data_IF_840563100866
#
_entry.id   IF_840563100866
#
_cell.length_a   1.000
_cell.length_b   1.000
_cell.length_c   1.000
_cell.angle_alpha   90.00
_cell.angle_beta   90.00
_cell.angle_gamma   90.00
#
_symmetry.space_group_name_H-M   'P 1'
#
loop_
_entity.id
_entity.type
_entity.pdbx_description
1 polymer ?
#
# COMPACT_ATOMS: atom_id res chain seq x y z
N UNK A 1 22.59 -8.92 -17.97
CA UNK A 1 20.97 -9.14 -17.13
C UNK A 1 20.85 -7.77 -16.45
N UNK A 2 19.68 -7.76 -16.19
CA UNK A 2 18.22 -6.66 -16.12
C UNK A 2 18.58 -6.91 -14.31
N UNK A 3 19.39 -6.24 -13.63
CA UNK A 3 19.16 -6.58 -12.56
C UNK A 3 18.17 -5.98 -11.59
N UNK A 4 17.33 -4.90 -12.52
CA UNK A 4 16.45 -4.41 -11.92
C UNK A 4 14.84 -4.91 -12.24
N UNK A 5 15.13 -5.83 -12.61
CA UNK A 5 13.56 -6.47 -13.32
C UNK A 5 13.03 -6.85 -11.92
N UNK A 6 11.47 -6.95 -11.94
CA UNK A 6 10.89 -6.88 -11.14
C UNK A 6 9.77 -7.95 -11.80
N UNK A 7 8.97 -8.61 -10.71
CA UNK A 7 8.13 -9.39 -11.32
C UNK A 7 7.11 -9.11 -10.03
N UNK A 8 5.95 -8.91 -10.51
CA UNK A 8 4.35 -8.85 -9.25
C UNK A 8 3.74 -10.31 -10.04
N UNK A 9 3.23 -11.05 -8.28
CA UNK A 9 2.68 -12.19 -8.50
C UNK A 9 1.78 -12.39 -7.04
N UNK A 10 0.99 -13.21 -7.51
CA UNK A 10 0.54 -13.14 -6.17
C UNK A 10 1.34 -13.27 -4.71
N UNK A 11 1.26 -13.23 -3.43
CA UNK A 11 1.82 -13.88 -2.61
C UNK A 11 1.02 -15.22 -2.22
N UNK A 12 2.07 -15.70 -1.49
CA UNK A 12 2.51 -17.21 -0.67
C UNK A 12 2.17 -16.89 0.33
N UNK A 13 1.99 -17.91 1.71
CA UNK A 13 1.77 -17.52 2.40
C UNK A 13 3.56 -17.79 3.51
N UNK A 14 4.29 -18.16 2.79
CA UNK A 14 5.82 -18.25 3.28
C UNK A 14 6.16 -16.56 2.68
N UNK A 15 5.50 -15.44 1.97
CA UNK A 15 5.83 -14.08 1.51
C UNK A 15 5.42 -13.12 3.25
N UNK A 16 5.00 -13.74 3.66
CA UNK A 16 4.21 -12.68 4.55
C UNK A 16 4.88 -11.89 5.36
N UNK A 17 5.87 -12.57 6.36
CA UNK A 17 6.62 -11.91 6.98
C UNK A 17 7.60 -10.89 6.24
N UNK A 18 8.07 -11.35 5.02
CA UNK A 18 8.72 -10.47 4.22
C UNK A 18 7.93 -9.04 4.16
N UNK A 19 6.85 -9.37 3.17
CA UNK A 19 5.67 -8.61 2.55
C UNK A 19 5.72 -7.57 4.26
N UNK A 20 5.56 -7.77 5.10
CA UNK A 20 5.25 -7.16 6.54
C UNK A 20 6.59 -6.06 6.81
N UNK A 21 7.69 -6.83 6.52
CA UNK A 21 8.94 -5.99 6.49
C UNK A 21 9.06 -4.72 6.16
N UNK A 22 8.60 -5.23 4.59
CA UNK A 22 8.44 -3.95 3.74
C UNK A 22 7.77 -3.25 3.89
N UNK A 23 6.75 -3.58 4.15
CA UNK A 23 5.45 -2.58 4.89
C UNK A 23 6.28 -1.75 6.26
N UNK A 24 6.81 -2.30 7.13
CA UNK A 24 7.25 -1.69 7.98
C UNK A 24 8.80 -0.54 7.59
N UNK A 25 9.44 -1.42 6.71
CA UNK A 25 10.70 0.03 6.34
C UNK A 25 9.89 1.03 5.76
N UNK A 26 8.59 0.39 5.05
CA UNK A 26 8.40 1.81 4.11
C UNK A 26 7.56 2.63 4.77
N UNK A 27 6.71 2.36 5.80
CA UNK A 27 5.85 3.10 7.07
C UNK A 27 6.98 4.16 7.53
N UNK A 28 7.55 3.48 8.49
CA UNK A 28 9.12 4.65 9.29
C UNK A 28 9.47 5.80 7.97
N UNK A 29 9.80 4.98 6.86
CA UNK A 29 10.71 6.03 6.16
C UNK A 29 9.96 7.40 5.30
N UNK A 30 8.26 6.83 4.93
CA UNK A 30 7.64 7.65 4.98
C UNK A 30 6.75 8.58 6.03
N UNK A 31 6.54 7.86 7.04
CA UNK A 31 6.01 8.38 8.42
C UNK A 31 6.47 8.40 9.56
N UNK A 32 7.79 9.38 9.44
CA UNK A 32 8.80 9.27 10.69
C UNK A 32 8.19 9.69 11.99
N UNK A 33 6.93 10.88 11.77
CA UNK A 33 6.42 11.19 13.18
C UNK A 33 5.03 10.78 13.45
N UNK A 34 5.15 9.68 12.31
CA UNK A 34 3.48 8.89 13.15
C UNK A 34 3.77 7.70 13.76
N UNK A 35 2.91 7.52 14.88
CA UNK A 35 3.47 6.15 15.63
C UNK A 35 2.49 5.36 15.53
N UNK A 36 3.27 4.30 14.90
CA UNK A 36 2.29 3.16 15.05
C UNK A 36 1.49 2.52 16.04
N UNK A 37 0.22 2.40 15.52
CA UNK A 37 -0.45 1.53 16.88
C UNK A 37 0.33 -0.04 17.31
N UNK A 38 0.34 -0.56 16.23
CA UNK A 38 0.84 -1.54 16.66
C UNK A 38 2.49 -1.96 16.58
N UNK A 39 3.22 -3.11 17.31
CA UNK A 39 4.71 -3.43 16.82
C UNK A 39 5.00 -4.28 15.90
N UNK A 40 6.69 -4.28 15.78
CA UNK A 40 6.49 -5.14 14.23
C UNK A 40 6.35 -6.42 14.65
N UNK A 41 5.78 -7.37 15.82
CA UNK A 41 6.09 -8.29 15.56
C UNK A 41 4.34 -8.51 15.87
N UNK A 42 3.22 -7.49 15.96
CA UNK A 42 2.21 -7.69 15.71
C UNK A 42 1.86 -7.28 14.25
N UNK A 43 2.62 -6.29 13.82
CA UNK A 43 2.68 -6.41 12.32
C UNK A 43 2.58 -7.72 11.25
N UNK A 44 3.75 -8.29 11.58
CA UNK A 44 4.05 -9.72 11.03
C UNK A 44 3.35 -11.06 11.21
N UNK A 45 2.39 -10.62 12.60
CA UNK A 45 1.44 -11.71 12.76
C UNK A 45 0.15 -11.46 12.18
N UNK A 46 -0.21 -9.95 11.85
CA UNK A 46 -1.40 -9.97 10.98
C UNK A 46 -1.55 -10.01 9.80
N UNK A 47 0.21 -9.73 9.13
CA UNK A 47 0.61 -10.06 7.51
C UNK A 47 0.31 -11.74 7.57
N UNK A 48 0.38 -12.83 8.59
CA UNK A 48 0.35 -13.96 8.37
C UNK A 48 -0.86 -14.12 8.54
N UNK A 49 -1.50 -13.57 9.50
CA UNK A 49 -2.51 -14.53 9.87
C UNK A 49 -4.22 -13.75 9.34
N UNK A 50 -4.09 -12.63 8.94
CA UNK A 50 -5.30 -12.01 8.17
C UNK A 50 -5.07 -11.11 7.28
N UNK A 51 -3.91 -10.78 6.63
CA UNK A 51 -3.49 -9.92 5.36
C UNK A 51 -3.34 -10.93 3.76
N UNK A 52 -2.48 -12.19 4.04
CA UNK A 52 -2.04 -13.00 3.25
C UNK A 52 -3.41 -13.79 3.19
N UNK A 53 -3.69 -14.58 4.19
CA UNK A 53 -4.63 -15.56 3.67
C UNK A 53 -5.77 -15.06 3.56
N UNK A 54 -6.67 -13.79 3.89
CA UNK A 54 -7.69 -13.37 3.68
C UNK A 54 -7.99 -12.30 2.83
N UNK A 55 -7.48 -11.33 2.57
CA UNK A 55 -6.92 -10.41 1.44
C UNK A 55 -6.32 -10.56 0.27
N UNK A 56 -6.82 -10.18 -0.98
CA UNK A 56 -5.74 -10.29 -2.26
C UNK A 56 -4.75 -9.37 -2.50
N UNK A 57 -3.48 -10.39 -2.19
CA UNK A 57 -2.17 -9.66 -1.60
C UNK A 57 -1.38 -9.99 -2.98
N UNK A 58 -0.50 -8.77 -3.14
CA UNK A 58 0.46 -9.20 -4.36
C UNK A 58 1.53 -8.66 -3.89
N UNK A 59 2.68 -9.37 -4.42
CA UNK A 59 3.94 -9.04 -4.12
C UNK A 59 4.95 -8.54 -5.31
N UNK A 60 6.43 -7.66 -5.32
CA UNK A 60 6.89 -7.59 -5.92
C UNK A 60 8.03 -7.90 -5.64
N UNK A 61 9.35 -8.62 -6.87
CA UNK A 61 10.04 -9.44 -6.44
C UNK A 61 11.20 -9.40 -7.33
N UNK A 62 11.92 -8.85 -6.92
CA UNK A 62 13.78 -8.49 -7.53
C UNK A 62 14.69 -9.19 -6.84
N UNK A 63 15.29 -10.22 -7.41
CA UNK A 63 16.71 -11.15 -7.15
C UNK A 63 15.98 -12.19 -6.19
N UNK A 64 14.77 -12.44 -6.42
CA UNK A 64 14.14 -13.35 -5.21
C UNK A 64 14.33 -12.85 -3.58
N UNK A 65 13.95 -11.26 -4.03
CA UNK A 65 13.40 -11.00 -2.53
C UNK A 65 12.13 -9.89 -2.86
N UNK A 66 11.59 -9.91 -1.98
CA UNK A 66 9.89 -9.05 -1.81
C UNK A 66 10.66 -7.92 -1.74
N UNK A 67 9.78 -6.50 -2.61
CA UNK A 67 10.50 -5.18 -2.69
C UNK A 67 9.37 -4.81 -2.41
N UNK A 68 8.10 -5.05 -2.41
CA UNK A 68 6.84 -4.21 -2.85
C UNK A 68 5.49 -4.96 -2.57
N UNK A 69 4.79 -4.40 -1.58
CA UNK A 69 3.33 -5.41 -1.07
C UNK A 69 1.95 -4.35 -1.74
N UNK A 70 1.58 -4.96 -2.10
CA UNK A 70 -0.37 -4.05 -2.90
C UNK A 70 -1.39 -5.63 -2.30
N UNK A 71 -2.48 -4.83 -1.40
CA UNK A 71 -3.25 -5.47 -0.34
C UNK A 71 -4.23 -4.63 -1.18
N UNK A 72 -5.35 -5.61 -1.68
CA UNK A 72 -6.97 -5.25 -2.16
C UNK A 72 -7.71 -6.16 -1.35
N UNK A 73 -8.63 -5.27 -1.00
CA UNK A 73 -9.83 -5.93 0.33
C UNK A 73 -10.87 -5.41 -0.58
N UNK A 74 -11.73 -6.21 -1.04
CA UNK A 74 -13.08 -6.06 -1.88
C UNK A 74 -12.68 -4.81 -2.79
N UNK A 75 -13.22 -3.76 -2.75
CA UNK A 75 -13.23 -2.50 -3.73
C UNK A 75 -11.90 -1.71 -3.08
N UNK A 76 -11.28 -1.74 -1.37
CA UNK A 76 -10.13 -1.18 -1.26
C UNK A 76 -8.68 -1.10 -1.39
N UNK A 77 -8.18 -0.26 -2.12
CA UNK A 77 -6.76 -0.19 -2.06
C UNK A 77 -6.17 -0.47 -0.83
N UNK A 78 -6.52 -1.07 -0.10
CA UNK A 78 -5.89 -1.82 1.52
C UNK A 78 -4.50 -0.84 1.67
N UNK A 79 -3.38 -1.40 1.64
CA UNK A 79 -1.98 -1.16 1.53
C UNK A 79 -1.40 -1.43 0.24
N UNK A 80 -0.17 0.30 0.25
CA UNK A 80 0.71 -0.38 -1.15
C UNK A 80 1.77 0.27 -0.48
N UNK A 81 3.05 -0.64 -0.71
CA UNK A 81 3.63 0.01 -0.03
C UNK A 81 5.25 -0.07 -0.56
N UNK A 82 6.39 0.03 -0.75
CA UNK A 82 7.39 -0.16 -1.35
C UNK A 82 8.56 0.03 -0.08
N UNK A 83 9.43 -0.90 -0.50
CA UNK A 83 10.97 -0.77 -0.18
C UNK A 83 11.43 0.52 0.29
N UNK A 84 11.73 1.42 0.81
CA UNK A 84 12.75 2.53 0.67
C UNK A 84 13.35 2.78 -0.70
N UNK A 85 14.82 1.68 -1.04
CA UNK A 85 15.28 1.58 -2.26
C UNK A 85 14.66 1.46 -3.40
N UNK A 86 13.59 0.96 -3.09
CA UNK A 86 12.66 0.85 -4.49
C UNK A 86 11.90 1.70 -5.29
N UNK A 87 12.05 2.83 -4.78
CA UNK A 87 11.06 3.85 -4.97
C UNK A 87 11.18 4.66 -5.67
N UNK A 88 10.68 5.45 -6.70
CA UNK A 88 10.87 6.50 -7.58
C UNK A 88 11.51 5.54 -8.85
N UNK A 89 11.16 3.98 -9.17
CA UNK A 89 11.31 3.32 -10.20
C UNK A 89 10.44 2.66 -10.64
N UNK A 90 9.07 3.33 -11.03
CA UNK A 90 7.68 3.06 -11.71
C UNK A 90 7.36 1.90 -11.14
N UNK A 91 7.72 1.28 -9.84
CA UNK A 91 7.16 -0.11 -9.37
C UNK A 91 5.39 0.31 -8.59
N UNK A 92 5.25 1.21 -8.20
CA UNK A 92 4.62 1.87 -8.20
C UNK A 92 2.98 1.82 -8.60
N UNK A 93 3.72 2.59 -9.90
CA UNK A 93 3.05 2.41 -11.09
C UNK A 93 2.71 1.51 -11.60
N UNK A 94 3.13 0.54 -11.57
CA UNK A 94 2.46 -0.88 -11.44
C UNK A 94 1.73 -1.34 -10.93
N UNK A 95 2.30 -1.28 -9.88
CA UNK A 95 0.85 -2.22 -8.59
C UNK A 95 -0.74 -0.85 -8.60
N UNK A 96 -0.46 0.34 -9.01
CA UNK A 96 -1.65 1.20 -9.35
C UNK A 96 -2.59 0.47 -10.32
N UNK A 97 -1.75 0.40 -11.63
CA UNK A 97 -2.72 -0.36 -12.51
C UNK A 97 -2.57 -1.85 -12.86
N UNK A 98 -2.24 -2.40 -11.53
CA UNK A 98 -2.56 -3.75 -11.24
C UNK A 98 -4.11 -3.77 -10.72
N UNK A 99 -3.78 -2.74 -9.41
CA UNK A 99 -4.98 -2.70 -8.75
C UNK A 99 -6.36 -2.08 -9.49
N UNK A 100 -6.11 -1.04 -10.59
CA UNK A 100 -7.29 -0.58 -11.94
C UNK A 100 -7.92 -2.00 -12.73
N UNK A 101 -6.57 -2.99 -13.30
CA UNK A 101 -7.16 -3.79 -13.88
C UNK A 101 -7.87 -4.81 -13.04
N UNK A 102 -7.48 -5.42 -11.98
CA UNK A 102 -8.24 -6.12 -10.80
C UNK A 102 -9.59 -5.40 -10.36
N UNK A 103 -10.22 -4.30 -10.22
CA UNK A 103 -11.10 -3.97 -10.13
C UNK A 103 -11.60 -2.16 -10.69
N UNK A 104 -12.24 -2.81 -11.66
CA UNK A 104 -12.29 -1.86 -12.69
C UNK A 104 -13.45 -1.24 -12.78
N UNK A 105 -14.18 -1.48 -11.74
CA UNK A 105 -15.53 -0.48 -11.05
C UNK A 105 -15.04 0.32 -10.46
N UNK A 106 -14.05 0.66 -9.74
CA UNK A 106 -13.73 1.36 -9.03
C UNK A 106 -12.91 0.87 -7.62
N UNK A 107 -11.82 1.77 -7.19
CA UNK A 107 -11.11 1.58 -5.86
C UNK A 107 -11.12 2.66 -4.93
N UNK A 108 -11.72 2.85 -3.27
CA UNK A 108 -10.67 3.63 -2.71
C UNK A 108 -9.86 3.53 -1.70
N UNK A 109 -9.51 3.84 -0.94
CA UNK A 109 -8.20 4.20 0.00
C UNK A 109 -8.29 5.41 0.37
N UNK A 110 -7.62 4.92 2.04
CA UNK A 110 -7.20 6.35 2.76
C UNK A 110 -5.53 6.17 2.74
N UNK A 111 -5.27 7.55 3.18
CA UNK A 111 -3.60 8.21 3.49
C UNK A 111 -4.30 8.73 4.40
N UNK A 112 -3.10 9.46 5.20
CA UNK A 112 -2.57 10.46 6.11
C UNK A 112 -2.21 11.41 5.59
N UNK A 113 -2.99 12.86 5.91
CA UNK A 113 -2.63 14.29 5.07
C UNK A 113 -0.97 14.73 5.07
N UNK A 114 -0.69 14.24 5.92
CA UNK A 114 0.51 14.74 5.87
C UNK A 114 1.61 13.82 4.98
N UNK A 115 0.74 12.68 4.51
CA UNK A 115 2.10 12.00 3.62
C UNK A 115 2.16 12.62 1.83
N UNK A 116 2.33 13.84 2.02
CA UNK A 116 2.12 14.41 0.88
C UNK A 116 2.74 13.70 -0.56
N UNK A 117 3.84 12.80 -0.25
CA UNK A 117 4.26 11.75 -1.79
C UNK A 117 3.19 11.16 -1.82
N UNK A 118 2.38 10.63 -0.98
CA UNK A 118 1.55 9.74 -1.50
C UNK A 118 0.14 10.10 -2.23
N UNK A 119 -0.57 11.26 -1.49
CA UNK A 119 -1.51 12.24 -1.81
C UNK A 119 -1.08 12.50 -3.48
N UNK A 120 -0.35 12.95 -3.90
CA UNK A 120 0.36 13.12 -5.62
C UNK A 120 0.14 12.08 -5.98
N UNK A 121 0.95 10.89 -5.60
CA UNK A 121 1.27 9.86 -6.22
C UNK A 121 -0.48 9.14 -7.05
N UNK A 122 -1.60 8.99 -6.11
CA UNK A 122 -2.64 8.41 -6.36
C UNK A 122 -3.42 9.97 -7.33
N UNK A 123 -3.76 10.90 -6.53
CA UNK A 123 -3.82 12.26 -7.30
C UNK A 123 -3.69 12.03 -9.20
N UNK A 124 -2.05 11.25 -9.10
CA UNK A 124 -1.82 11.45 -11.22
C UNK A 124 -2.28 10.09 -11.48
N UNK A 125 -2.38 9.10 -10.84
CA UNK A 125 -3.65 7.88 -11.20
C UNK A 125 -5.16 7.92 -11.25
N UNK A 126 -5.39 9.22 -10.98
CA UNK A 126 -7.15 9.82 -11.55
C UNK A 126 -7.71 9.59 -10.32
N UNK A 127 -7.26 9.67 -8.93
CA UNK A 127 -7.63 8.83 -7.50
C UNK A 127 -8.33 10.89 -7.11
N UNK A 128 -9.39 11.05 -6.46
CA UNK A 128 -10.15 12.16 -6.27
C UNK A 128 -10.01 11.87 -4.40
N UNK A 129 -9.80 13.14 -4.01
CA UNK A 129 -9.90 13.53 -2.56
C UNK A 129 -11.32 13.09 -2.42
N UNK A 130 -12.15 12.36 -1.20
CA UNK A 130 -13.54 12.72 -1.37
C UNK A 130 -13.91 12.70 0.50
N UNK A 131 -13.19 12.80 1.33
CA UNK A 131 -13.66 13.10 2.71
C UNK A 131 -11.96 13.12 3.23
N UNK A 132 -12.01 14.17 4.63
CA UNK A 132 -10.97 14.16 5.36
C UNK A 132 -11.63 14.32 6.22
N UNK A 133 -10.66 13.72 7.17
CA UNK A 133 -10.91 13.04 8.75
C UNK A 133 -9.98 13.91 9.92
N UNK A 134 -10.51 14.41 10.97
CA UNK A 134 -8.91 14.39 12.04
C UNK A 134 -8.58 13.65 12.51
N UNK A 135 -9.02 12.47 11.80
CA UNK A 135 -7.70 10.63 12.73
C UNK A 135 -8.83 10.38 14.03
N UNK A 136 -9.44 11.15 14.76
CA UNK A 136 -9.82 10.36 15.93
C UNK A 136 -10.67 9.08 15.71
N UNK A 137 -10.77 8.77 14.24
CA UNK A 137 -11.66 7.47 14.47
C UNK A 137 -10.18 6.27 14.02
N UNK A 138 -9.22 6.96 13.55
CA UNK A 138 -8.37 5.66 13.10
C UNK A 138 -7.25 5.52 14.44
N UNK A 139 -6.40 4.25 14.34
CA UNK A 139 -5.88 3.87 15.54
C UNK A 139 -4.65 4.80 15.73
N UNK A 140 -3.91 5.36 14.12
CA UNK A 140 -2.81 5.97 14.88
C UNK A 140 -3.17 7.36 15.38
N UNK A 141 -4.34 7.90 15.15
CA UNK A 141 -5.11 8.97 15.60
C UNK A 141 -4.32 10.17 14.65
N UNK A 142 -4.20 9.89 13.74
CA UNK A 142 -3.39 11.15 12.37
C UNK A 142 -4.36 11.30 11.55
N UNK A 143 -4.65 12.78 11.36
CA UNK A 143 -6.00 13.22 9.93
C UNK A 143 -5.74 12.30 9.14
N UNK A 144 -6.46 11.81 7.99
CA UNK A 144 -6.28 11.01 7.10
C UNK A 144 -7.51 11.67 5.97
N UNK A 145 -7.59 11.25 4.85
CA UNK A 145 -8.29 11.65 3.47
C UNK A 145 -8.34 10.28 2.77
N UNK A 146 -9.31 10.24 2.19
CA UNK A 146 -10.22 9.42 1.28
C UNK A 146 -9.97 9.78 -0.07
N UNK A 147 -9.91 8.72 -1.02
CA UNK A 147 -9.32 9.13 -2.27
C UNK A 147 -10.37 8.04 -2.87
N UNK A 148 -10.84 8.58 -4.09
CA UNK A 148 -11.64 7.25 -5.29
C UNK A 148 -11.45 7.42 -6.50
N UNK A 149 -10.96 5.99 -7.05
CA UNK A 149 -10.76 6.30 -8.13
C UNK A 149 -11.98 4.90 -9.12
N UNK A 150 -12.44 5.55 -10.19
CA UNK A 150 -12.21 6.84 -10.76
C UNK A 150 -12.95 7.80 -10.21
N UNK A 151 -12.41 9.49 -10.55
CA UNK A 151 -13.02 10.45 -10.30
C UNK A 151 -13.94 11.07 -10.34
N UNK A 152 -14.94 11.14 -9.37
CA UNK A 152 -16.37 11.22 -9.15
C UNK A 152 -16.96 12.32 -10.50
N UNK A 153 -17.77 12.53 -10.97
CA UNK A 153 -18.46 13.46 -12.42
C UNK A 153 -18.71 14.66 -11.52
N UNK A 154 -18.20 15.70 -12.08
CA UNK A 154 -18.91 16.90 -11.55
C UNK A 154 -20.20 17.01 -11.38
#
# INVERSE_FOLDING_TARGET
MNSDRTTLRRAHARDAVDAADVWLRSFSAALPTVRRAHDDDEVRDWFATVVVPRQETWVAVAAGSVVGVLVLDGEELAQLYLDPPWRGRGLGDRFVRLAQRRRPSGLSLWTFQINGPARRFYERHGFAAVERTDGLGNEEREPDVRYVWPSPPL
#
